data_IF_243027133397
#
_entry.id   IF_243027133397
#
_cell.length_a   1.000
_cell.length_b   1.000
_cell.length_c   1.000
_cell.angle_alpha   90.00
_cell.angle_beta   90.00
_cell.angle_gamma   90.00
#
_symmetry.space_group_name_H-M   'P 1'
#
loop_
_entity.id
_entity.type
_entity.pdbx_description
1 polymer ?
#
# COMPACT_ATOMS: atom_id res chain seq x y z
N UNK A 1 0.21 -20.41 -33.71
CA UNK A 1 -0.04 -19.42 -32.47
C UNK A 1 1.09 -19.52 -31.33
N UNK A 2 2.04 -17.94 -31.28
CA UNK A 2 3.34 -18.29 -30.61
C UNK A 2 3.05 -18.01 -29.32
N UNK A 3 2.77 -19.10 -28.81
CA UNK A 3 3.09 -18.69 -27.13
C UNK A 3 3.45 -17.74 -26.47
N UNK A 4 3.11 -16.99 -25.81
CA UNK A 4 3.32 -15.88 -25.03
C UNK A 4 4.30 -15.99 -23.92
N UNK A 5 5.66 -15.62 -24.34
CA UNK A 5 6.58 -15.89 -23.38
C UNK A 5 6.29 -15.83 -21.46
N UNK A 6 6.62 -17.17 -20.89
CA UNK A 6 6.31 -16.84 -19.28
C UNK A 6 6.81 -15.62 -18.60
N UNK A 7 7.20 -14.55 -18.98
CA UNK A 7 7.65 -13.42 -18.31
C UNK A 7 7.04 -12.16 -19.07
N UNK A 8 6.35 -12.42 -19.98
CA UNK A 8 5.59 -11.44 -20.58
C UNK A 8 4.50 -10.71 -19.97
N UNK A 9 4.23 -9.16 -19.92
CA UNK A 9 2.81 -9.16 -19.15
C UNK A 9 1.74 -9.34 -20.30
N UNK A 10 1.70 -9.46 -21.18
CA UNK A 10 0.75 -9.18 -22.05
C UNK A 10 0.16 -8.31 -22.19
N UNK A 11 -1.46 -8.45 -22.22
CA UNK A 11 -1.60 -7.10 -22.61
C UNK A 11 -1.89 -5.90 -21.31
N UNK A 12 -1.37 -6.20 -20.16
CA UNK A 12 -0.91 -5.14 -18.87
C UNK A 12 0.10 -5.02 -19.29
N UNK A 13 1.54 -4.68 -20.15
CA UNK A 13 2.02 -3.83 -20.70
C UNK A 13 1.51 -2.98 -22.11
N UNK A 14 0.17 -3.04 -22.42
CA UNK A 14 0.01 -1.57 -23.25
C UNK A 14 -1.20 -1.10 -22.33
N UNK A 15 -0.50 0.60 -22.22
CA UNK A 15 -1.07 1.57 -21.33
C UNK A 15 -2.60 1.89 -21.91
N UNK A 16 -2.76 1.65 -23.02
CA UNK A 16 -3.78 1.70 -23.31
C UNK A 16 -5.32 1.08 -23.85
N UNK A 17 -4.76 -0.80 -23.11
CA UNK A 17 -5.64 -1.48 -23.17
C UNK A 17 -6.66 -1.29 -22.76
N UNK A 18 -6.49 -1.17 -21.43
CA UNK A 18 -7.87 -1.37 -20.35
C UNK A 18 -8.04 0.44 -19.97
N UNK A 19 -8.47 1.44 -20.63
CA UNK A 19 -8.98 2.72 -20.61
C UNK A 19 -10.44 3.16 -20.93
N UNK A 20 -10.85 1.76 -20.89
CA UNK A 20 -12.20 1.71 -20.52
C UNK A 20 -13.35 2.06 -19.09
N UNK A 21 -14.56 2.47 -18.93
CA UNK A 21 -14.95 2.13 -17.97
C UNK A 21 -14.87 1.49 -17.00
N UNK A 22 -14.68 0.80 -15.85
CA UNK A 22 -14.52 -0.51 -15.04
C UNK A 22 -16.10 -0.97 -15.22
N UNK A 23 -16.54 -1.91 -15.85
CA UNK A 23 -17.53 -2.65 -15.51
C UNK A 23 -17.96 -3.40 -14.45
N UNK A 24 -18.90 -2.75 -13.88
CA UNK A 24 -18.61 -3.70 -12.19
C UNK A 24 -20.50 -4.49 -12.03
N UNK A 25 -20.77 -4.54 -13.08
CA UNK A 25 -22.08 -5.72 -13.15
C UNK A 25 -21.92 -6.69 -12.87
N UNK A 26 -22.88 -7.68 -11.74
CA UNK A 26 -22.77 -8.71 -11.42
C UNK A 26 -21.46 -8.58 -10.41
N UNK A 27 -20.46 -7.70 -9.75
CA UNK A 27 -19.69 -7.87 -8.63
C UNK A 27 -20.03 -7.53 -7.43
N UNK A 28 -19.81 -8.06 -6.38
CA UNK A 28 -19.85 -8.07 -4.87
C UNK A 28 -19.60 -6.40 -4.77
N UNK A 29 -21.07 -5.79 -4.18
CA UNK A 29 -20.86 -4.11 -3.78
C UNK A 29 -20.26 -3.88 -2.12
N UNK A 30 -20.71 -5.05 -1.21
CA UNK A 30 -20.16 -4.76 -0.45
C UNK A 30 -18.35 -5.09 -0.44
N UNK A 31 -18.27 -5.64 -1.29
CA UNK A 31 -16.30 -5.66 -1.64
C UNK A 31 -15.91 -4.23 -2.06
N UNK A 32 -17.02 -3.95 -3.55
CA UNK A 32 -16.42 -2.87 -3.91
C UNK A 32 -16.67 -1.74 -2.96
N UNK A 33 -17.61 -1.30 -2.27
CA UNK A 33 -17.31 -0.11 -1.07
C UNK A 33 -16.39 -0.38 0.00
N UNK A 34 -16.14 -1.83 0.65
CA UNK A 34 -14.96 -1.73 1.41
C UNK A 34 -13.57 -1.93 0.98
N UNK A 35 -12.88 -1.77 -0.68
CA UNK A 35 -11.86 -1.81 -1.52
C UNK A 35 -11.92 -0.12 -1.90
N UNK A 36 -13.12 0.32 -1.96
CA UNK A 36 -13.25 1.96 -2.48
C UNK A 36 -12.42 2.69 -0.83
N UNK A 37 -13.12 2.42 -0.41
CA UNK A 37 -12.67 2.64 1.69
C UNK A 37 -11.65 2.64 2.27
N UNK A 38 -10.74 1.70 1.40
CA UNK A 38 -9.45 1.05 2.17
C UNK A 38 -8.56 1.92 1.31
N UNK A 39 -8.71 2.18 -0.18
CA UNK A 39 -8.53 2.80 -1.32
C UNK A 39 -8.23 4.55 -0.59
N UNK A 40 -8.94 5.17 -0.71
CA UNK A 40 -9.46 6.06 0.15
C UNK A 40 -8.56 6.59 1.85
N UNK A 41 -9.19 6.00 2.25
CA UNK A 41 -8.09 5.75 3.31
C UNK A 41 -6.96 6.02 3.58
N UNK A 42 -5.97 5.20 2.47
CA UNK A 42 -4.24 5.14 2.08
C UNK A 42 -4.42 6.49 0.98
N UNK A 43 -4.71 7.00 0.56
CA UNK A 43 -4.81 8.10 -0.10
C UNK A 43 -4.99 9.52 0.59
N UNK A 44 -6.05 9.18 1.75
CA UNK A 44 -5.93 10.61 2.60
C UNK A 44 -4.71 10.47 3.91
N UNK A 45 -3.96 9.15 3.86
CA UNK A 45 -3.26 8.77 5.35
C UNK A 45 -2.00 8.97 4.75
N UNK A 46 -1.83 8.90 3.05
CA UNK A 46 -0.36 9.87 2.97
C UNK A 46 -0.39 11.34 2.41
N UNK A 47 -1.72 11.84 2.00
CA UNK A 47 -1.96 13.17 1.67
C UNK A 47 -1.28 14.03 3.16
N UNK A 48 -1.63 13.45 3.88
CA UNK A 48 -1.87 14.40 5.56
C UNK A 48 0.04 13.62 5.67
N UNK A 49 0.51 12.86 5.81
CA UNK A 49 1.82 12.65 5.60
C UNK A 49 2.90 13.46 4.67
N UNK A 50 2.42 13.93 3.66
CA UNK A 50 2.74 14.18 3.06
C UNK A 50 2.64 16.12 3.38
N UNK A 51 1.89 16.28 3.83
CA UNK A 51 1.56 17.66 3.97
C UNK A 51 2.55 17.83 6.12
N UNK A 52 2.93 17.26 6.43
CA UNK A 52 3.65 16.80 7.47
C UNK A 52 4.93 16.95 7.12
N UNK A 53 5.50 16.23 5.97
CA UNK A 53 6.68 16.50 5.60
C UNK A 53 7.16 17.92 5.28
N UNK A 54 6.03 18.31 4.16
CA UNK A 54 5.82 19.65 3.82
C UNK A 54 6.28 21.12 4.91
N UNK A 55 5.42 20.87 5.79
CA UNK A 55 5.86 20.85 7.24
C UNK A 55 7.05 21.08 8.13
N UNK A 56 7.67 19.89 7.67
CA UNK A 56 8.91 19.40 8.24
C UNK A 56 8.82 18.93 9.51
N UNK A 57 7.30 18.57 9.60
CA UNK A 57 7.44 17.48 10.96
C UNK A 57 7.72 16.17 11.00
N UNK A 58 7.25 15.79 9.26
CA UNK A 58 8.29 14.08 9.44
C UNK A 58 9.10 14.43 8.97
N UNK A 59 10.24 13.80 9.42
CA UNK A 59 12.14 14.27 9.41
C UNK A 59 13.04 12.88 8.82
N UNK A 60 12.25 11.83 8.49
CA UNK A 60 12.85 10.47 7.76
C UNK A 60 12.44 10.95 6.11
N UNK A 61 13.14 10.55 5.14
CA UNK A 61 12.82 10.65 3.84
C UNK A 61 11.08 9.44 3.42
N UNK A 62 10.48 10.17 3.29
CA UNK A 62 9.19 9.48 3.34
C UNK A 62 8.86 9.46 1.06
N UNK A 63 8.67 8.06 1.09
CA UNK A 63 8.08 7.81 -0.61
C UNK A 63 6.73 7.63 -0.57
N UNK A 64 5.69 8.20 -1.08
CA UNK A 64 4.45 7.72 -1.25
C UNK A 64 3.72 6.70 -2.00
N UNK A 65 2.72 6.27 -1.65
CA UNK A 65 1.97 5.51 -2.97
C UNK A 65 1.09 6.50 -3.32
N UNK A 66 0.76 7.01 -3.64
CA UNK A 66 -0.49 8.11 -4.00
C UNK A 66 -0.20 7.26 -5.17
N UNK A 67 -1.36 7.12 -5.85
CA UNK A 67 -2.20 6.43 -7.12
C UNK A 67 -1.85 5.18 -7.58
N UNK A 68 -1.47 3.88 -6.69
CA UNK A 68 -1.04 2.97 -6.61
C UNK A 68 -1.90 2.02 -5.10
N UNK A 69 -2.81 2.89 -5.06
CA UNK A 69 -3.28 2.11 -3.84
C UNK A 69 -4.24 0.83 -3.93
N UNK A 70 -5.05 1.12 -5.27
CA UNK A 70 -5.94 -0.35 -5.71
C UNK A 70 -4.47 -1.33 -6.20
N UNK A 71 -3.59 -1.44 -6.41
CA UNK A 71 -2.15 -2.51 -6.24
C UNK A 71 -2.41 -3.34 -4.49
N UNK A 72 -2.15 -2.13 -3.93
CA UNK A 72 -1.72 -2.81 -2.41
C UNK A 72 -3.26 -3.86 -1.54
N UNK A 73 -4.48 -2.37 -2.49
CA UNK A 73 -5.66 -3.22 -1.81
C UNK A 73 -6.18 -4.78 -2.22
N UNK A 74 -5.60 -4.55 -3.97
CA UNK A 74 -6.07 -5.71 -4.90
C UNK A 74 -5.10 -7.28 -4.34
N UNK A 75 -3.87 -7.08 -4.16
CA UNK A 75 -3.10 -7.93 -3.41
C UNK A 75 -3.38 -8.03 -1.61
N UNK A 76 -3.88 -7.66 -1.19
CA UNK A 76 -3.84 -7.81 0.38
C UNK A 76 -5.64 -8.23 0.15
N UNK A 77 -6.23 -8.66 -0.75
CA UNK A 77 -7.44 -9.45 -0.70
C UNK A 77 -7.21 -10.91 -0.80
N UNK A 78 -6.00 -10.88 -1.87
CA UNK A 78 -5.37 -12.46 -1.90
C UNK A 78 -4.80 -13.15 -1.06
N UNK A 79 -4.26 -12.41 0.44
CA UNK A 79 -3.33 -12.46 1.41
C UNK A 79 -4.02 -13.37 2.24
N UNK A 80 -3.45 -13.92 2.89
CA UNK A 80 -3.97 -14.06 4.52
C UNK A 80 -2.76 -13.91 5.54
N UNK A 81 -2.72 -13.52 7.29
CA UNK A 81 -1.81 -13.08 7.75
C UNK A 81 -1.11 -14.74 8.06
N UNK A 82 -0.90 -15.57 7.54
CA UNK A 82 -0.04 -16.57 7.12
C UNK A 82 0.82 -16.63 6.03
N UNK A 83 0.64 -15.34 5.15
CA UNK A 83 1.81 -15.22 4.34
C UNK A 83 2.71 -14.25 4.37
N UNK A 84 3.93 -14.02 3.79
CA UNK A 84 4.84 -13.15 4.23
C UNK A 84 5.44 -12.29 3.36
N UNK A 85 4.21 -10.82 3.44
CA UNK A 85 4.76 -9.74 2.14
C UNK A 85 5.84 -9.22 2.76
N UNK A 86 6.56 -8.64 1.99
CA UNK A 86 7.45 -7.93 1.80
C UNK A 86 7.47 -6.95 0.70
N UNK A 87 7.45 -5.43 1.21
CA UNK A 87 7.35 -4.35 0.56
C UNK A 87 8.42 -3.42 0.13
N UNK A 88 8.30 -2.66 -0.78
CA UNK A 88 9.42 -1.66 -1.05
C UNK A 88 9.78 -0.13 -0.59
N UNK A 89 10.53 0.48 -1.22
CA UNK A 89 10.45 1.72 -0.36
C UNK A 89 8.56 2.89 -0.13
N UNK A 90 7.80 2.46 -1.34
CA UNK A 90 6.40 2.63 -0.98
C UNK A 90 5.10 1.99 -0.13
N UNK A 91 5.93 1.17 0.92
CA UNK A 91 4.61 0.26 1.70
C UNK A 91 3.73 0.61 2.42
N UNK A 92 3.65 2.31 2.74
CA UNK A 92 2.54 2.40 3.15
C UNK A 92 1.20 1.69 3.03
N UNK A 93 0.88 2.00 1.62
CA UNK A 93 -0.13 1.46 1.10
C UNK A 93 -0.16 -0.24 1.24
N UNK A 94 0.81 -0.67 1.07
CA UNK A 94 0.76 -2.38 1.75
C UNK A 94 0.83 -2.54 3.18
N UNK A 95 1.23 -1.98 3.82
CA UNK A 95 0.61 -2.00 5.35
C UNK A 95 -0.17 -1.79 5.51
N UNK A 96 -0.86 -0.51 5.19
CA UNK A 96 -2.64 -0.52 5.72
C UNK A 96 -3.40 -1.23 4.78
N UNK A 97 -3.25 -1.53 3.38
CA UNK A 97 -4.15 -2.44 2.73
C UNK A 97 -4.21 -3.99 3.86
N UNK A 98 -3.27 -4.55 3.91
CA UNK A 98 -3.03 -5.42 4.92
C UNK A 98 -3.76 -5.86 6.56
N UNK A 99 -4.11 -4.63 6.47
CA UNK A 99 -4.63 -4.49 7.54
C UNK A 99 -3.46 -3.79 9.39
N UNK A 100 -2.54 -3.07 8.96
CA UNK A 100 -1.52 -2.35 9.51
C UNK A 100 -2.06 -1.13 10.49
N UNK A 101 -2.10 -0.81 11.39
CA UNK A 101 -2.33 0.30 12.18
C UNK A 101 -2.18 1.50 11.75
N UNK A 102 -2.76 2.54 11.47
CA UNK A 102 -3.15 3.71 10.81
C UNK A 102 -2.24 4.26 11.90
N UNK A 103 -2.68 4.10 13.16
CA UNK A 103 -1.85 4.92 14.10
C UNK A 103 -0.56 5.04 14.27
N UNK A 104 -0.12 3.39 14.51
CA UNK A 104 1.36 3.16 14.38
C UNK A 104 2.44 3.48 13.23
N UNK A 105 1.43 3.62 11.80
CA UNK A 105 2.06 4.01 10.73
C UNK A 105 2.45 5.64 10.75
N UNK A 106 1.18 6.39 11.43
CA UNK A 106 1.71 7.94 11.88
C UNK A 106 2.91 7.75 12.77
N UNK A 107 2.67 7.25 14.15
CA UNK A 107 3.75 7.20 15.32
C UNK A 107 4.91 6.75 14.74
N UNK A 108 4.87 5.98 13.57
CA UNK A 108 6.44 5.79 12.93
C UNK A 108 6.82 6.59 12.02
N UNK A 109 6.24 7.18 11.31
CA UNK A 109 7.03 8.14 10.36
C UNK A 109 7.10 9.56 11.57
N UNK A 110 6.32 10.34 12.48
CA UNK A 110 6.95 10.76 13.34
C UNK A 110 8.13 10.34 14.60
N UNK A 111 8.84 9.29 14.86
CA UNK A 111 9.21 8.36 15.33
C UNK A 111 9.12 8.59 16.38
N UNK A 112 8.05 8.18 17.32
CA UNK A 112 7.69 7.48 18.43
C UNK A 112 7.56 6.29 18.73
N UNK A 113 7.66 5.96 19.96
CA UNK A 113 7.97 4.39 20.32
C UNK A 113 6.69 3.91 20.12
N UNK A 114 5.49 4.99 19.94
CA UNK A 114 4.05 3.65 19.79
C UNK A 114 3.48 3.38 18.33
N UNK A 115 5.39 3.77 17.28
CA UNK A 115 5.18 3.32 16.02
C UNK A 115 5.00 1.79 15.87
N UNK A 116 4.52 1.26 14.81
CA UNK A 116 5.15 0.34 14.32
C UNK A 116 5.89 -0.79 14.32
N UNK A 117 7.50 0.14 14.14
CA UNK A 117 8.86 -0.38 14.12
C UNK A 117 9.04 0.05 15.09
N UNK A 118 8.58 0.73 16.63
CA UNK A 118 9.38 1.67 17.49
C UNK A 118 9.81 2.76 17.40
N UNK A 119 9.42 3.79 16.62
CA UNK A 119 9.57 4.83 16.18
C UNK A 119 11.70 4.88 15.20
N UNK A 120 11.68 3.73 14.99
CA UNK A 120 12.98 3.39 14.94
C UNK A 120 13.16 3.48 12.89
N UNK A 121 12.05 2.92 12.38
CA UNK A 121 11.75 2.62 11.14
C UNK A 121 11.52 3.79 9.75
N UNK A 122 10.78 5.22 10.66
CA UNK A 122 10.42 5.66 9.85
C UNK A 122 9.24 4.99 8.96
N UNK A 123 9.49 5.89 7.43
CA UNK A 123 8.76 5.51 6.46
C UNK A 123 8.92 4.76 5.81
N UNK A 124 10.13 3.73 5.94
CA UNK A 124 10.92 2.66 4.87
C UNK A 124 11.09 1.72 5.25
N UNK A 125 11.29 1.15 7.01
CA UNK A 125 11.52 0.09 7.96
C UNK A 125 9.95 -0.11 8.45
N UNK A 126 8.75 -0.47 8.02
CA UNK A 126 7.58 -0.54 8.78
C UNK A 126 7.29 -1.82 8.90
N UNK A 127 6.83 -2.93 10.27
CA UNK A 127 6.37 -3.94 10.12
C UNK A 127 5.48 -3.91 10.52
N UNK A 128 4.51 -5.27 10.31
CA UNK A 128 3.13 -5.97 11.41
C UNK A 128 3.24 -7.47 10.94
N UNK A 129 4.40 -8.18 11.54
CA UNK A 129 3.75 -9.20 11.63
C UNK A 129 2.73 -10.01 11.70
N UNK A 130 1.46 -9.42 12.64
CA UNK A 130 0.39 -9.94 12.97
C UNK A 130 -0.59 -9.81 11.59
N UNK A 131 -0.36 -9.24 10.85
CA UNK A 131 -1.24 -8.96 9.48
C UNK A 131 -0.59 -9.58 8.47
N UNK A 132 1.07 -10.27 8.74
CA UNK A 132 1.46 -10.69 7.54
C UNK A 132 2.89 -9.85 6.73
N UNK A 133 2.50 -8.70 7.07
CA UNK A 133 3.64 -7.86 6.74
C UNK A 133 5.13 -7.93 7.39
N UNK A 134 5.82 -8.14 6.59
CA UNK A 134 7.63 -8.45 7.65
C UNK A 134 8.39 -7.89 7.05
N UNK A 135 8.03 -6.43 6.49
CA UNK A 135 9.10 -5.70 6.45
C UNK A 135 8.70 -4.49 5.21
N UNK A 136 9.44 -3.42 4.93
CA UNK A 136 10.19 -2.91 3.81
C UNK A 136 11.68 -2.44 3.62
N UNK A 137 11.81 -2.14 2.34
CA UNK A 137 13.48 -1.85 2.13
C UNK A 137 13.07 -0.61 1.44
N UNK A 138 13.97 0.41 1.77
CA UNK A 138 14.74 1.82 0.85
C UNK A 138 15.20 1.39 -0.42
N UNK A 139 15.23 2.35 -1.03
CA UNK A 139 15.89 2.50 -2.27
C UNK A 139 17.08 2.23 -2.19
#
# INVERSE_FOLDING_TARGET
MTSVPHYSLGFLSDPNYLTESLVVEGADPVFLKRALEKMLMIRSTEYEIAEMVKAGQVKCPCHLAISQEAISVGLAEALTPQDRAFGNHRSHAHYLAMGGSLQGLFDEVLGRATGCSKGMGGSMHIFAGDVGFHGSVPI
#
